data_IF_692734767049
#
_entry.id   IF_692734767049
#
_cell.length_a   1.000
_cell.length_b   1.000
_cell.length_c   1.000
_cell.angle_alpha   90.00
_cell.angle_beta   90.00
_cell.angle_gamma   90.00
#
_symmetry.space_group_name_H-M   'P 1'
#
loop_
_entity.id
_entity.type
_entity.pdbx_description
1 polymer ?
#
# COMPACT_ATOMS: atom_id res chain seq x y z
N UNK A 1 4.84 0.36 -32.86
CA UNK A 1 3.89 0.99 -32.14
C UNK A 1 3.96 0.57 -31.05
N UNK A 2 4.38 1.69 -30.06
CA UNK A 2 4.59 2.42 -28.79
C UNK A 2 2.99 2.14 -27.69
N UNK A 3 3.40 0.55 -26.95
CA UNK A 3 1.93 1.41 -26.28
C UNK A 3 2.28 0.66 -24.36
N UNK A 4 3.21 1.83 -24.07
CA UNK A 4 3.94 1.78 -23.03
C UNK A 4 2.59 2.42 -22.18
N UNK A 5 1.88 1.61 -21.62
CA UNK A 5 0.62 2.42 -20.33
C UNK A 5 0.93 3.34 -19.69
N UNK A 6 0.24 4.63 -20.27
CA UNK A 6 0.86 5.35 -19.23
C UNK A 6 0.10 5.22 -17.74
N UNK A 7 1.28 5.71 -17.14
CA UNK A 7 0.34 5.37 -15.32
C UNK A 7 0.31 6.96 -15.60
N UNK A 8 -0.90 6.83 -14.78
CA UNK A 8 -2.02 7.78 -14.06
C UNK A 8 -1.44 8.49 -13.41
N UNK A 9 -1.03 9.90 -13.23
CA UNK A 9 -0.73 10.68 -12.13
C UNK A 9 -1.15 10.05 -10.52
N UNK A 10 -2.54 9.83 -10.71
CA UNK A 10 -3.91 10.19 -9.77
C UNK A 10 -3.18 8.40 -9.17
N UNK A 11 -2.69 7.47 -9.26
CA UNK A 11 -2.31 6.98 -9.00
C UNK A 11 -1.10 6.25 -7.96
N UNK A 12 -1.37 5.59 -6.92
CA UNK A 12 -0.09 5.10 -6.17
C UNK A 12 0.72 3.94 -6.84
N UNK A 13 1.82 4.26 -7.04
CA UNK A 13 2.80 3.35 -7.89
C UNK A 13 3.97 3.18 -7.14
N UNK A 14 4.25 1.50 -6.88
CA UNK A 14 5.05 0.95 -6.32
C UNK A 14 6.13 1.10 -7.42
N UNK A 15 7.26 1.86 -6.96
CA UNK A 15 8.61 2.13 -7.79
C UNK A 15 9.50 1.06 -7.09
N UNK A 16 9.79 0.51 -5.95
CA UNK A 16 10.33 -0.64 -5.34
C UNK A 16 10.36 -0.88 -4.37
N UNK A 17 10.77 -2.29 -3.91
CA UNK A 17 10.47 -2.68 -2.62
C UNK A 17 11.73 -3.66 -2.31
N UNK A 18 11.91 -3.50 -1.38
CA UNK A 18 13.34 -4.24 -0.66
C UNK A 18 13.85 -3.36 0.92
N UNK A 19 14.73 -4.27 1.52
CA UNK A 19 15.70 -3.76 2.35
C UNK A 19 14.75 -3.15 3.52
N UNK A 20 13.51 -3.50 3.86
CA UNK A 20 12.56 -3.69 4.96
C UNK A 20 11.61 -2.04 4.45
N UNK A 21 11.85 -1.94 3.30
CA UNK A 21 10.98 -0.53 3.12
C UNK A 21 10.74 -0.55 1.42
N UNK A 22 9.39 0.32 1.33
CA UNK A 22 8.95 0.51 0.01
C UNK A 22 8.94 1.98 -0.44
N UNK A 23 9.29 2.37 -1.76
CA UNK A 23 8.83 3.08 -2.50
C UNK A 23 7.91 3.48 -3.37
N UNK A 24 7.02 4.39 -2.54
CA UNK A 24 5.79 4.48 -3.22
C UNK A 24 5.19 5.87 -3.61
N UNK A 25 4.69 6.17 -4.97
CA UNK A 25 4.81 7.57 -5.17
C UNK A 25 5.60 8.63 -4.58
N UNK A 26 7.08 8.49 -5.37
CA UNK A 26 8.08 9.14 -4.12
C UNK A 26 8.27 8.87 -2.81
N UNK A 27 7.13 8.23 -2.29
CA UNK A 27 7.32 8.41 -0.73
C UNK A 27 8.32 7.30 -0.32
N UNK A 28 9.02 7.18 0.42
CA UNK A 28 9.86 6.41 1.46
C UNK A 28 9.29 5.48 2.51
N UNK A 29 8.16 4.52 2.34
CA UNK A 29 7.89 3.73 3.73
C UNK A 29 8.72 2.79 4.59
N UNK A 30 9.21 2.91 5.67
CA UNK A 30 10.09 1.96 6.21
C UNK A 30 9.04 0.78 7.41
N UNK A 31 8.02 0.68 7.01
CA UNK A 31 7.06 0.16 7.71
C UNK A 31 5.99 -0.73 6.61
N UNK A 32 5.18 -1.51 7.36
CA UNK A 32 4.19 -2.20 6.44
C UNK A 32 3.11 -1.24 6.37
N UNK A 33 2.89 -1.39 5.14
CA UNK A 33 1.82 -0.31 4.54
C UNK A 33 0.73 -1.06 3.56
N UNK A 34 -0.36 -0.38 3.42
CA UNK A 34 -2.02 -0.75 3.15
C UNK A 34 -2.01 0.14 1.78
N UNK A 35 -2.08 -0.10 0.66
CA UNK A 35 -1.72 1.39 -0.82
C UNK A 35 -3.54 0.26 -1.48
N UNK A 36 -3.85 1.35 -1.42
CA UNK A 36 -5.49 2.29 -2.41
C UNK A 36 -4.81 2.72 -3.97
N UNK A 37 -5.90 2.86 -4.57
CA UNK A 37 -5.42 3.80 -5.92
C UNK A 37 -4.81 5.11 -5.98
N UNK A 38 -5.77 5.86 -4.97
CA UNK A 38 -5.45 7.58 -4.43
C UNK A 38 -4.54 7.46 -3.29
N UNK A 39 -4.43 6.54 -2.48
CA UNK A 39 -3.96 6.57 -1.26
C UNK A 39 -3.26 5.35 -0.23
N UNK A 40 -1.78 5.91 0.09
CA UNK A 40 -1.34 5.08 1.12
C UNK A 40 -1.02 5.39 2.54
N UNK A 41 -1.37 3.49 3.53
CA UNK A 41 -1.93 4.18 4.39
C UNK A 41 -0.29 3.43 5.34
N UNK A 42 0.59 4.10 5.98
CA UNK A 42 1.56 3.18 6.84
C UNK A 42 1.03 2.79 8.78
N UNK A 43 1.52 1.42 8.70
CA UNK A 43 0.46 0.72 9.68
C UNK A 43 2.12 1.16 11.20
N UNK A 44 2.70 2.21 10.92
CA UNK A 44 3.63 2.37 11.98
C UNK A 44 3.00 2.48 13.11
N UNK A 45 2.23 2.46 13.48
CA UNK A 45 1.14 2.96 14.75
C UNK A 45 0.86 1.61 15.15
N UNK A 46 0.72 0.45 14.81
CA UNK A 46 0.23 -1.00 15.32
C UNK A 46 1.00 -1.57 15.94
N UNK A 47 0.30 -1.87 17.11
CA UNK A 47 0.59 -2.99 18.14
C UNK A 47 1.38 -4.11 17.71
N UNK A 48 2.35 -4.61 17.86
CA UNK A 48 2.62 -5.65 17.15
C UNK A 48 1.88 -7.06 17.50
N UNK A 49 1.32 -6.59 18.36
CA UNK A 49 0.23 -8.29 19.08
C UNK A 49 -0.70 -8.24 18.18
N UNK A 50 -1.19 -6.70 18.03
CA UNK A 50 -2.83 -6.74 17.07
C UNK A 50 -2.65 -6.20 15.71
N UNK A 51 -1.22 -6.78 15.01
CA UNK A 51 -1.28 -5.95 13.61
C UNK A 51 -1.66 -6.61 13.01
N UNK A 52 -2.26 -7.95 12.62
CA UNK A 52 -3.27 -8.51 11.91
C UNK A 52 -4.83 -7.98 12.23
N UNK A 53 -4.99 -7.63 12.96
CA UNK A 53 -6.43 -6.65 13.39
C UNK A 53 -6.60 -5.34 12.60
N UNK A 54 -5.62 -4.56 12.80
CA UNK A 54 -5.27 -3.17 12.27
C UNK A 54 -5.43 -3.20 10.92
N UNK A 55 -4.44 -3.81 10.28
CA UNK A 55 -4.03 -4.48 8.79
C UNK A 55 -5.83 -4.64 8.18
N UNK A 56 -6.37 -5.20 8.71
CA UNK A 56 -7.93 -5.24 7.83
C UNK A 56 -8.86 -4.29 8.90
N UNK A 57 -8.73 -3.94 9.74
CA UNK A 57 -9.13 -2.12 9.90
C UNK A 57 -8.67 -1.42 9.08
N UNK A 58 -7.71 -1.08 8.74
CA UNK A 58 -7.28 0.14 8.06
C UNK A 58 -7.72 -0.04 6.47
N UNK A 59 -7.97 -1.48 6.28
CA UNK A 59 -8.37 -1.88 4.69
C UNK A 59 -10.20 -1.65 4.60
N UNK A 60 -10.99 -2.00 5.67
CA UNK A 60 -12.42 -1.82 5.54
C UNK A 60 -13.18 -0.75 6.74
N UNK A 61 -12.07 0.20 6.80
CA UNK A 61 -12.72 1.54 7.30
C UNK A 61 -12.76 2.51 6.66
N UNK A 62 -11.95 2.40 5.40
CA UNK A 62 -12.10 3.18 4.22
C UNK A 62 -13.35 3.44 3.50
N UNK A 63 -13.66 4.06 3.21
CA UNK A 63 -15.36 4.63 2.08
C UNK A 63 -14.74 3.40 0.94
N UNK A 64 -13.71 2.71 0.57
CA UNK A 64 -13.23 2.73 -0.81
C UNK A 64 -13.67 0.64 -0.48
N UNK A 65 -14.38 0.13 -0.99
CA UNK A 65 -14.76 -1.72 -0.75
C UNK A 65 -13.60 -2.29 -2.10
N UNK A 66 -12.22 -2.58 -1.46
CA UNK A 66 -11.81 -3.25 -2.35
C UNK A 66 -12.60 -4.75 -3.49
N UNK A 67 -12.47 -5.41 -3.92
CA UNK A 67 -13.10 -6.69 -4.76
C UNK A 67 -11.74 -7.60 -4.21
N UNK A 68 -10.67 -7.25 -4.52
CA UNK A 68 -9.44 -8.10 -4.31
C UNK A 68 -8.71 -7.17 -3.33
N UNK A 69 -8.29 -7.93 -2.75
CA UNK A 69 -7.08 -7.83 -1.72
C UNK A 69 -5.82 -8.65 -1.87
N UNK A 70 -5.00 -7.68 -2.48
CA UNK A 70 -3.43 -8.37 -2.35
C UNK A 70 -2.44 -8.42 -1.05
N UNK A 71 -1.89 -9.48 -0.41
CA UNK A 71 -1.25 -9.55 0.78
C UNK A 71 -0.06 -10.24 0.57
N UNK A 72 1.10 -9.17 0.63
CA UNK A 72 2.33 -9.38 0.60
C UNK A 72 3.05 -9.91 2.07
N UNK A 73 3.16 -11.56 1.62
CA UNK A 73 4.17 -11.67 3.44
C UNK A 73 5.48 -11.89 3.64
N UNK A 74 5.84 -10.66 2.46
CA UNK A 74 7.27 -11.03 2.54
C UNK A 74 8.17 -11.77 1.29
#
# INVERSE_FOLDING_TARGET
MDVTPLVSKDRQLIESYGDGSFKISGVVYSSPVVVFPELCIPLSNCDVAESKICFFKAVFQTTYMPSILLFGAG
#
